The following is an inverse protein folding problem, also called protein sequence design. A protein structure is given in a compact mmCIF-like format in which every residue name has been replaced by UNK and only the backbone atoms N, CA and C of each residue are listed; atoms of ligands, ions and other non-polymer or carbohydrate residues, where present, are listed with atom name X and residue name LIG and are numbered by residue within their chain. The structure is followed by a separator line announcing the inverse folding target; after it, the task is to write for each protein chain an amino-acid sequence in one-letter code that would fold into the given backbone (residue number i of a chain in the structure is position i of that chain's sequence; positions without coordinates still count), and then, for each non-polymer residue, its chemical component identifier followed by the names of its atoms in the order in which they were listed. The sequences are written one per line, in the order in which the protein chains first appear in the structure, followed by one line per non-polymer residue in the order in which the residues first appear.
data_IF_861021216576
#
_entry.id   IF_861021216576
#
_cell.length_a   1.000
_cell.length_b   1.000
_cell.length_c   1.000
_cell.angle_alpha   90.00
_cell.angle_beta   90.00
_cell.angle_gamma   90.00
#
_symmetry.space_group_name_H-M   'P 1'
#
loop_
_entity.id
_entity.type
_entity.pdbx_description
1 polymer ?
#
# COMPACT_ATOMS: atom_id res chain seq x y z
N UNK A 1 -6.58 39.45 -6.94
CA UNK A 1 -7.22 39.03 -8.03
C UNK A 1 -7.75 37.68 -7.28
N UNK A 2 -9.21 37.91 -7.17
CA UNK A 2 -10.10 36.99 -6.37
C UNK A 2 -10.09 35.95 -7.68
N UNK A 3 -9.80 34.10 -6.99
CA UNK A 3 -10.59 33.34 -8.41
C UNK A 3 -11.90 33.27 -8.71
N UNK A 4 -12.38 33.31 -9.37
CA UNK A 4 -13.42 33.23 -10.08
C UNK A 4 -14.06 31.89 -9.57
N UNK A 5 -15.39 31.82 -8.52
CA UNK A 5 -15.81 30.78 -8.83
C UNK A 5 -16.55 30.58 -9.99
N UNK A 6 -16.27 29.32 -10.79
CA UNK A 6 -16.72 28.73 -12.01
C UNK A 6 -17.73 28.10 -11.64
N UNK A 7 -19.40 28.90 -12.09
CA UNK A 7 -20.33 28.43 -12.16
C UNK A 7 -20.79 26.56 -12.30
N UNK A 8 -21.17 26.02 -11.69
CA UNK A 8 -21.88 24.92 -12.22
C UNK A 8 -22.93 24.82 -13.25
N UNK A 9 -22.27 24.30 -14.07
CA UNK A 9 -23.55 23.25 -14.61
C UNK A 9 -23.74 23.58 -16.75
N UNK A 10 -22.04 23.72 -16.54
CA UNK A 10 -21.82 23.63 -18.26
C UNK A 10 -20.86 21.95 -18.65
N UNK A 11 -21.58 21.67 -19.83
CA UNK A 11 -21.13 20.27 -20.36
C UNK A 11 -19.50 19.96 -19.86
N UNK A 12 -19.37 18.93 -19.29
CA UNK A 12 -18.25 18.47 -18.77
C UNK A 12 -17.45 18.11 -20.07
N UNK A 13 -16.42 18.26 -20.64
CA UNK A 13 -15.21 17.62 -21.30
C UNK A 13 -15.44 15.83 -21.12
N UNK A 14 -15.61 15.13 -22.57
CA UNK A 14 -15.76 13.94 -22.76
C UNK A 14 -14.44 13.17 -22.14
N UNK A 15 -13.36 12.17 -21.66
CA UNK A 15 -12.27 10.90 -21.81
C UNK A 15 -12.72 9.92 -21.70
N UNK A 16 -12.44 9.34 -22.59
CA UNK A 16 -12.15 8.40 -23.39
C UNK A 16 -11.00 7.70 -22.72
N UNK A 17 -11.44 6.65 -21.29
CA UNK A 17 -10.23 6.14 -20.54
C UNK A 17 -10.44 4.38 -20.83
N UNK A 18 -9.95 3.53 -20.83
CA UNK A 18 -9.22 2.55 -20.68
C UNK A 18 -8.73 1.46 -19.36
N UNK A 19 -8.56 0.67 -19.16
CA UNK A 19 -7.60 -0.17 -17.76
C UNK A 19 -7.13 -1.63 -18.37
N UNK A 20 -5.83 -2.14 -18.45
CA UNK A 20 -5.04 -3.14 -18.25
C UNK A 20 -4.00 -3.28 -17.53
N UNK A 21 -4.14 -4.83 -17.09
CA UNK A 21 -2.85 -4.89 -16.08
C UNK A 21 -3.15 -5.12 -14.64
N UNK A 22 -4.25 -5.10 -14.34
CA UNK A 22 -4.74 -4.70 -13.21
C UNK A 22 -5.07 -6.56 -12.23
N UNK A 23 -5.62 -6.42 -11.24
CA UNK A 23 -6.03 -7.68 -10.61
C UNK A 23 -7.46 -8.29 -10.82
N UNK A 24 -7.35 -9.19 -10.71
CA UNK A 24 -8.89 -10.31 -11.30
C UNK A 24 -9.83 -9.55 -10.83
N UNK A 25 -10.40 -8.77 -9.61
CA UNK A 25 -11.44 -8.27 -9.05
C UNK A 25 -11.36 -6.96 -9.32
N UNK A 26 -10.25 -5.74 -10.13
CA UNK A 26 -10.41 -4.83 -10.62
C UNK A 26 -11.95 -4.51 -11.39
N UNK A 27 -12.77 -3.50 -10.98
CA UNK A 27 -13.87 -3.28 -11.31
C UNK A 27 -13.60 -2.06 -12.47
N UNK A 28 -13.32 -2.23 -13.34
CA UNK A 28 -12.94 -0.63 -14.68
C UNK A 28 -14.30 0.40 -14.36
N UNK A 29 -15.34 0.27 -14.04
CA UNK A 29 -16.32 1.25 -13.95
C UNK A 29 -16.43 1.76 -12.37
N UNK A 30 -15.96 0.94 -11.62
CA UNK A 30 -15.85 1.84 -10.33
C UNK A 30 -14.60 1.39 -9.10
N UNK A 31 -13.65 1.96 -9.18
CA UNK A 31 -12.35 2.11 -8.91
C UNK A 31 -12.08 3.79 -8.40
N UNK A 32 -11.00 3.72 -8.05
CA UNK A 32 -10.49 4.71 -7.54
C UNK A 32 -10.33 6.48 -8.55
N UNK A 33 -9.51 5.65 -9.89
CA UNK A 33 -9.56 6.96 -11.06
C UNK A 33 -11.10 6.69 -12.16
N UNK A 34 -11.68 6.03 -12.30
CA UNK A 34 -12.39 6.95 -12.84
C UNK A 34 -13.74 7.42 -12.07
N UNK A 35 -13.35 6.90 -10.41
CA UNK A 35 -14.41 8.51 -9.03
C UNK A 35 -13.54 9.47 -9.36
N UNK A 36 -12.57 9.84 -9.32
CA UNK A 36 -11.76 10.76 -9.30
C UNK A 36 -12.17 11.95 -10.61
N UNK A 37 -11.79 10.84 -11.92
CA UNK A 37 -11.98 11.48 -12.69
C UNK A 37 -13.36 12.33 -12.98
N UNK A 38 -14.55 11.37 -12.81
CA UNK A 38 -15.69 12.08 -12.62
C UNK A 38 -16.02 13.30 -12.15
N UNK A 39 -15.20 13.41 -11.09
CA UNK A 39 -15.59 14.79 -10.59
C UNK A 39 -15.56 16.21 -11.57
N UNK A 40 -14.75 16.18 -12.27
CA UNK A 40 -14.45 17.64 -13.46
C UNK A 40 -14.80 17.04 -14.76
N UNK A 41 -14.66 15.60 -14.93
CA UNK A 41 -15.03 15.07 -16.52
C UNK A 41 -16.10 14.44 -16.48
N UNK A 42 -17.14 13.98 -18.15
CA UNK A 42 -17.73 13.09 -18.67
C UNK A 42 -16.83 12.00 -18.84
N UNK A 43 -16.29 10.57 -17.78
CA UNK A 43 -15.75 9.58 -18.06
C UNK A 43 -16.57 8.40 -18.94
N UNK A 44 -15.90 8.40 -19.81
CA UNK A 44 -16.45 7.28 -21.04
C UNK A 44 -15.48 5.64 -20.18
N UNK A 45 -15.70 4.75 -19.96
CA UNK A 45 -14.70 3.39 -20.32
C UNK A 45 -14.94 2.66 -21.49
N UNK A 46 -14.12 2.28 -22.33
CA UNK A 46 -14.30 1.83 -23.26
C UNK A 46 -12.86 0.70 -23.73
N UNK A 47 -13.37 0.18 -24.57
CA UNK A 47 -12.31 -0.67 -25.43
C UNK A 47 -11.26 -0.27 -25.84
N UNK A 48 -11.54 0.85 -26.90
CA UNK A 48 -10.97 2.00 -27.57
C UNK A 48 -10.57 3.41 -26.95
N UNK A 49 -10.10 3.21 -26.26
CA UNK A 49 -9.46 4.71 -25.07
C UNK A 49 -8.53 5.87 -26.23
N UNK A 50 -8.81 6.69 -25.61
CA UNK A 50 -7.63 7.62 -25.76
C UNK A 50 -6.74 7.65 -24.70
N UNK A 51 -7.18 6.94 -23.72
CA UNK A 51 -5.86 7.04 -22.42
C UNK A 51 -5.94 5.92 -21.60
N UNK A 52 -5.00 5.12 -21.84
CA UNK A 52 -5.06 3.56 -20.80
C UNK A 52 -4.65 3.99 -19.62
N UNK A 53 -4.43 3.66 -18.70
CA UNK A 53 -4.23 3.30 -17.59
C UNK A 53 -3.94 1.89 -17.02
N UNK A 54 -2.78 1.81 -17.31
CA UNK A 54 -1.97 0.12 -17.10
C UNK A 54 -1.02 -0.19 -15.45
N UNK A 55 -1.35 -1.22 -15.06
CA UNK A 55 -0.51 -2.12 -13.93
C UNK A 55 0.22 -2.90 -14.32
N UNK A 56 1.05 -3.84 -13.28
CA UNK A 56 1.87 -4.35 -13.26
C UNK A 56 1.71 -6.10 -12.94
N UNK A 57 0.04 -5.99 -12.77
CA UNK A 57 -0.11 -7.19 -12.19
C UNK A 57 -1.22 -8.55 -12.98
N UNK A 58 -1.12 -9.58 -12.77
CA UNK A 58 -1.94 -10.69 -13.51
C UNK A 58 -1.50 -11.43 -15.01
N UNK A 59 -2.31 -11.92 -15.52
CA UNK A 59 -2.28 -12.25 -17.15
C UNK A 59 -1.93 -10.93 -17.80
N UNK A 60 -2.98 -10.00 -17.93
CA UNK A 60 -2.88 -9.17 -18.77
C UNK A 60 -1.55 -7.94 -18.49
N UNK A 61 -0.97 -7.81 -17.84
CA UNK A 61 0.08 -6.83 -17.60
C UNK A 61 0.61 -6.39 -18.89
N UNK A 62 0.99 -7.21 -19.80
CA UNK A 62 1.62 -6.68 -21.23
C UNK A 62 -0.06 -6.32 -22.07
N UNK A 63 -0.97 -6.70 -21.86
CA UNK A 63 -2.21 -6.04 -23.17
C UNK A 63 -2.74 -4.13 -23.09
N UNK A 64 -1.69 -3.56 -22.31
CA UNK A 64 -1.35 -2.11 -22.60
C UNK A 64 -0.37 -1.89 -23.84
N UNK A 65 0.26 -3.30 -24.10
CA UNK A 65 1.14 -2.96 -25.78
C UNK A 65 0.23 -2.73 -26.98
N UNK A 66 -1.45 -3.63 -26.20
CA UNK A 66 -2.27 -3.70 -28.14
C UNK A 66 -2.78 -2.09 -28.22
N UNK A 67 -2.84 -1.29 -27.16
CA UNK A 67 -3.30 -0.30 -27.54
C UNK A 67 -2.74 1.27 -27.94
N UNK A 68 -3.58 1.32 -29.09
CA UNK A 68 -2.49 2.68 -29.84
C UNK A 68 -3.24 4.36 -29.13
N UNK A 69 -3.04 4.20 -28.29
CA UNK A 69 -3.52 5.70 -27.24
C UNK A 69 -2.57 5.45 -26.24
N UNK A 70 -2.45 7.23 -25.23
CA UNK A 70 -1.55 7.52 -24.86
C UNK A 70 -2.27 6.52 -23.41
N UNK A 71 -0.59 5.89 -22.89
CA UNK A 71 -0.27 5.03 -21.86
C UNK A 71 -0.22 5.51 -20.58
N UNK A 72 -0.50 5.28 -19.37
CA UNK A 72 -0.45 6.33 -17.97
C UNK A 72 -0.01 4.58 -17.42
N UNK A 73 1.29 4.36 -16.68
CA UNK A 73 1.42 3.45 -15.95
C UNK A 73 0.79 3.86 -14.54
N UNK A 74 0.61 2.70 -13.70
CA UNK A 74 0.42 2.76 -12.15
C UNK A 74 0.99 1.74 -11.45
N UNK A 75 1.74 2.07 -10.69
CA UNK A 75 1.90 0.74 -10.07
C UNK A 75 2.30 0.93 -8.58
N UNK A 76 1.02 0.52 -7.60
CA UNK A 76 1.40 0.31 -6.17
C UNK A 76 2.52 -0.61 -5.42
N UNK A 77 2.58 -1.51 -6.66
CA UNK A 77 3.51 -2.41 -6.13
C UNK A 77 5.43 -2.37 -6.35
N UNK A 78 6.44 -2.58 -5.50
CA UNK A 78 7.91 -1.72 -5.98
C UNK A 78 8.03 -2.67 -7.25
N UNK A 79 7.70 -1.60 -8.93
CA UNK A 79 8.25 -1.64 -10.14
C UNK A 79 7.86 -0.59 -10.20
N UNK A 80 8.95 -0.23 -11.63
CA UNK A 80 9.63 0.80 -11.94
C UNK A 80 8.58 1.32 -13.32
N UNK A 81 8.36 2.17 -13.40
CA UNK A 81 7.54 2.48 -15.08
C UNK A 81 8.99 2.23 -16.38
N UNK A 82 8.05 1.69 -17.42
CA UNK A 82 8.64 1.26 -18.60
C UNK A 82 8.59 2.44 -19.57
N UNK A 83 9.56 3.79 -19.65
CA UNK A 83 9.33 4.56 -20.70
C UNK A 83 9.55 4.47 -21.79
N UNK A 84 9.72 3.27 -21.77
CA UNK A 84 9.64 2.84 -23.63
C UNK A 84 8.18 2.35 -23.94
N UNK A 85 7.32 2.07 -23.23
CA UNK A 85 5.98 1.30 -23.73
C UNK A 85 4.76 2.42 -22.99
N UNK A 86 5.87 3.59 -22.04
CA UNK A 86 4.04 4.14 -20.91
C UNK A 86 4.73 5.94 -21.34
N UNK A 87 3.85 6.32 -21.39
CA UNK A 87 3.81 7.66 -21.86
C UNK A 87 3.95 8.55 -20.52
N UNK A 88 2.83 8.41 -19.39
CA UNK A 88 3.07 8.79 -17.77
C UNK A 88 3.04 7.75 -16.90
N UNK A 89 3.51 8.41 -16.00
CA UNK A 89 3.53 7.42 -14.62
C UNK A 89 2.80 7.66 -13.54
N UNK A 90 2.25 7.18 -12.84
CA UNK A 90 2.05 7.01 -11.15
C UNK A 90 2.54 5.87 -10.66
N UNK A 91 3.57 6.16 -9.45
CA UNK A 91 4.34 5.25 -8.89
C UNK A 91 4.13 5.76 -7.23
N UNK A 92 4.91 4.86 -6.19
CA UNK A 92 5.22 5.17 -5.27
C UNK A 92 6.53 6.17 -5.19
N UNK A 93 7.31 5.88 -6.32
CA UNK A 93 8.81 6.98 -6.25
C UNK A 93 8.48 8.29 -6.15
N UNK A 94 10.18 8.52 -5.55
CA UNK A 94 10.20 9.81 -5.38
C UNK A 94 11.13 10.28 -6.84
N UNK A 95 10.92 10.76 -8.12
CA UNK A 95 11.09 10.54 -8.80
C UNK A 95 11.21 12.44 -9.50
N UNK A 96 12.43 12.57 -10.30
CA UNK A 96 12.10 14.31 -11.23
C UNK A 96 11.87 13.92 -12.69
N UNK A 97 11.05 12.90 -12.91
CA UNK A 97 10.92 12.56 -14.06
C UNK A 97 9.48 13.34 -14.84
N UNK A 98 9.60 14.45 -15.68
CA UNK A 98 8.37 15.49 -15.72
C UNK A 98 6.77 14.54 -16.25
N UNK A 99 7.20 13.52 -16.88
CA UNK A 99 5.89 12.59 -16.74
C UNK A 99 5.64 11.58 -15.79
N UNK A 100 6.41 11.49 -14.16
CA UNK A 100 5.99 11.27 -13.56
C UNK A 100 5.18 11.83 -12.85
N UNK A 101 4.62 11.54 -11.52
CA UNK A 101 3.67 11.52 -10.50
C UNK A 101 3.57 10.67 -9.33
N UNK A 102 4.16 11.18 -8.11
CA UNK A 102 4.11 10.57 -6.89
C UNK A 102 3.03 9.59 -6.62
N UNK A 103 2.06 8.62 -6.38
CA UNK A 103 0.58 8.09 -6.12
C UNK A 103 0.96 7.04 -5.37
N UNK A 104 1.59 6.81 -4.47
CA UNK A 104 1.26 5.62 -3.33
C UNK A 104 0.40 5.13 -3.24
N UNK A 105 0.31 3.33 -3.17
CA UNK A 105 -0.67 2.76 -3.34
C UNK A 105 -1.73 3.04 -1.69
N UNK A 106 -1.07 3.50 -0.80
CA UNK A 106 -1.92 4.22 0.23
C UNK A 106 -2.99 5.30 -0.03
N UNK A 107 -2.71 6.00 -0.52
CA UNK A 107 -3.28 7.23 -1.04
C UNK A 107 -5.04 6.73 -1.58
N UNK A 108 -4.88 5.65 -2.25
CA UNK A 108 -6.14 5.22 -2.96
C UNK A 108 -6.99 4.30 -1.83
N UNK A 109 -6.44 3.94 -0.64
CA UNK A 109 -7.06 3.27 0.22
C UNK A 109 -8.24 3.68 1.10
N UNK A 110 -8.47 5.08 1.37
CA UNK A 110 -9.34 5.79 2.17
C UNK A 110 -9.08 6.89 1.66
N UNK A 111 -9.95 7.93 2.43
CA UNK A 111 -10.44 9.37 1.95
C UNK A 111 -9.22 10.03 3.20
N UNK A 112 -8.19 10.41 2.36
CA UNK A 112 -6.71 10.87 3.19
C UNK A 112 -7.54 12.13 4.37
N UNK A 113 -8.29 12.44 4.17
CA UNK A 113 -9.18 13.51 4.97
C UNK A 113 -9.02 12.91 6.32
N UNK A 114 -9.71 11.98 5.77
CA UNK A 114 -10.19 11.12 7.44
C UNK A 114 -8.96 10.73 8.52
N UNK A 115 -7.41 11.47 7.90
CA UNK A 115 -6.34 10.63 9.23
C UNK A 115 -5.71 12.46 9.12
N UNK A 116 -6.48 13.37 9.15
CA UNK A 116 -5.98 14.69 9.47
C UNK A 116 -6.41 15.21 11.05
N UNK A 117 -5.89 15.39 11.81
CA UNK A 117 -6.47 15.10 13.33
C UNK A 117 -6.92 16.38 13.57
N UNK A 118 -8.16 16.35 14.58
CA UNK A 118 -8.68 17.85 14.62
C UNK A 118 -7.98 17.87 15.82
N UNK A 119 -7.77 19.44 16.63
CA UNK A 119 -7.32 20.11 17.67
C UNK A 119 -7.99 19.20 18.66
N UNK A 120 -7.14 18.99 19.69
CA UNK A 120 -7.42 18.08 21.07
C UNK A 120 -7.38 19.06 22.17
N UNK A 121 -7.84 18.51 22.75
CA UNK A 121 -7.29 19.09 24.57
C UNK A 121 -6.25 18.19 24.94
N UNK A 122 -5.91 18.38 26.15
CA UNK A 122 -4.95 17.62 26.84
C UNK A 122 -5.90 16.54 27.79
N UNK A 123 -6.52 17.06 28.00
CA UNK A 123 -7.65 16.28 28.69
C UNK A 123 -8.12 14.84 27.38
N UNK A 124 -8.51 15.07 26.47
CA UNK A 124 -9.25 14.59 25.32
C UNK A 124 -7.83 13.04 24.99
N UNK A 125 -6.81 13.53 24.92
CA UNK A 125 -5.62 12.73 24.64
C UNK A 125 -5.54 11.51 25.76
N UNK A 126 -5.29 11.97 26.95
CA UNK A 126 -4.75 11.19 27.82
C UNK A 126 -6.55 10.23 28.25
N UNK A 127 -7.59 10.68 27.92
CA UNK A 127 -8.95 9.59 27.94
C UNK A 127 -8.26 8.66 26.42
N UNK A 128 -8.10 9.26 25.11
CA UNK A 128 -7.92 8.44 24.11
C UNK A 128 -6.52 7.29 24.25
N UNK A 129 -5.73 8.03 25.43
CA UNK A 129 -4.85 6.69 25.47
C UNK A 129 -5.05 5.42 26.56
N UNK A 130 -5.69 6.14 27.50
CA UNK A 130 -6.61 5.37 28.27
C UNK A 130 -7.52 3.76 27.61
N UNK A 131 -8.66 4.56 26.70
CA UNK A 131 -9.35 3.69 26.19
C UNK A 131 -8.43 3.11 24.89
N UNK A 132 -7.15 3.41 24.69
CA UNK A 132 -6.14 2.63 24.03
C UNK A 132 -5.43 1.48 24.45
N UNK A 133 -5.33 1.95 25.59
CA UNK A 133 -4.81 0.71 26.73
C UNK A 133 -5.48 -0.19 26.69
N UNK A 134 -6.76 0.00 27.21
CA UNK A 134 -8.18 -0.92 27.31
C UNK A 134 -8.73 -1.46 26.30
N UNK A 135 -7.74 -1.99 24.91
CA UNK A 135 -7.93 -2.58 23.90
C UNK A 135 -7.79 -4.07 24.35
N UNK A 136 -8.42 -5.06 23.84
CA UNK A 136 -8.41 -6.55 24.28
C UNK A 136 -7.14 -7.06 24.13
N UNK A 137 -7.37 -6.37 22.50
CA UNK A 137 -5.76 -6.89 21.87
C UNK A 137 -4.53 -6.27 22.15
N UNK A 138 -3.17 -6.58 22.33
CA UNK A 138 -1.98 -6.43 22.35
C UNK A 138 -1.48 -5.88 20.99
N UNK A 139 -1.59 -6.60 19.82
CA UNK A 139 -0.87 -6.13 18.86
C UNK A 139 -1.63 -7.16 17.60
N UNK A 140 -2.09 -6.18 16.66
CA UNK A 140 -2.68 -7.43 15.69
C UNK A 140 -1.43 -7.38 14.25
N UNK A 141 -1.82 -8.57 13.53
CA UNK A 141 -0.81 -9.43 12.43
C UNK A 141 -1.79 -10.19 11.00
N UNK A 142 -2.07 -8.96 10.15
CA UNK A 142 -2.83 -9.36 9.16
C UNK A 142 -2.10 -9.80 7.57
N UNK A 143 -1.62 -10.55 7.57
CA UNK A 143 -0.80 -10.73 6.28
C UNK A 143 -0.87 -11.98 5.55
N UNK A 144 -0.93 -12.19 4.36
CA UNK A 144 -0.93 -12.98 3.86
C UNK A 144 0.12 -13.57 2.56
N UNK A 145 1.04 -12.93 2.40
CA UNK A 145 2.51 -12.77 1.63
C UNK A 145 3.53 -13.52 3.28
N UNK A 146 3.90 -15.12 2.80
CA UNK A 146 4.55 -14.93 3.96
C UNK A 146 6.05 -15.00 3.52
N UNK A 147 6.43 -14.23 2.65
CA UNK A 147 7.65 -13.70 1.81
C UNK A 147 8.45 -12.54 2.45
N UNK A 148 8.16 -12.58 3.68
CA UNK A 148 9.28 -11.43 4.29
C UNK A 148 9.70 -11.92 5.64
N UNK A 149 11.11 -12.28 5.98
CA UNK A 149 11.41 -12.63 6.59
C UNK A 149 11.53 -11.76 8.10
N UNK A 150 12.50 -10.90 7.40
CA UNK A 150 12.20 -9.80 8.53
C UNK A 150 11.01 -9.33 9.71
N UNK A 151 9.94 -9.51 9.05
CA UNK A 151 8.45 -9.40 9.35
C UNK A 151 7.92 -10.54 10.31
N UNK A 152 8.28 -11.35 9.72
CA UNK A 152 8.17 -13.30 10.33
C UNK A 152 9.24 -13.24 11.73
N UNK A 153 10.44 -12.63 11.11
CA UNK A 153 10.76 -12.50 12.84
C UNK A 153 10.88 -11.15 13.89
N UNK A 154 10.46 -10.70 13.51
CA UNK A 154 9.83 -9.41 14.23
C UNK A 154 8.44 -10.05 14.92
N UNK A 155 7.92 -10.72 14.12
CA UNK A 155 6.30 -11.41 15.08
C UNK A 155 6.65 -12.03 16.09
N UNK A 156 7.47 -13.25 15.73
CA UNK A 156 8.03 -14.28 16.74
C UNK A 156 8.54 -13.28 18.24
N UNK A 157 9.38 -12.35 17.77
CA UNK A 157 10.00 -11.56 18.76
C UNK A 157 9.38 -10.93 19.86
N UNK A 158 8.23 -10.15 18.81
CA UNK A 158 7.68 -9.23 19.97
C UNK A 158 6.10 -10.71 20.40
N UNK A 159 5.87 -11.20 19.87
CA UNK A 159 5.48 -12.63 20.58
C UNK A 159 5.69 -13.15 21.82
N UNK A 160 7.13 -13.15 21.88
CA UNK A 160 7.96 -13.22 23.45
C UNK A 160 7.45 -12.23 24.50
N UNK A 161 6.88 -11.28 24.44
CA UNK A 161 6.64 -10.60 24.66
C UNK A 161 5.18 -10.74 25.49
N UNK A 162 3.95 -10.51 24.30
CA UNK A 162 2.29 -10.43 24.75
C UNK A 162 2.20 -11.15 23.16
N UNK A 163 1.45 -11.87 23.54
CA UNK A 163 0.63 -12.75 22.13
C UNK A 163 0.18 -11.67 21.31
N UNK A 164 0.57 -11.87 20.19
CA UNK A 164 0.07 -11.07 19.11
C UNK A 164 -0.42 -11.62 18.11
N UNK A 165 -1.88 -11.26 17.79
CA UNK A 165 -3.14 -11.91 16.95
C UNK A 165 -2.89 -12.38 16.13
N UNK A 166 -2.37 -12.76 15.05
CA UNK A 166 -2.75 -13.05 13.46
C UNK A 166 -3.75 -13.70 13.09
N UNK A 167 -4.54 -13.22 12.15
CA UNK A 167 -6.09 -13.29 11.03
C UNK A 167 -5.67 -13.35 9.98
N UNK A 168 -4.35 -13.50 9.28
CA UNK A 168 -4.23 -13.50 8.26
C UNK A 168 -3.64 -15.12 7.68
N UNK A 169 -3.09 -15.17 6.46
CA UNK A 169 -2.43 -16.60 5.91
C UNK A 169 -0.93 -16.80 6.66
N UNK A 170 -0.56 -16.25 7.41
CA UNK A 170 0.80 -15.84 8.03
C UNK A 170 0.41 -16.32 9.21
N UNK A 171 1.14 -17.43 10.14
CA UNK A 171 1.14 -17.46 11.28
C UNK A 171 -0.32 -17.68 12.29
N UNK A 172 -0.90 -17.94 11.43
CA UNK A 172 -2.52 -17.70 12.10
C UNK A 172 -3.19 -17.79 13.50
N UNK A 173 -2.82 -17.11 14.20
CA UNK A 173 -3.19 -17.94 16.00
C UNK A 173 -4.42 -17.57 16.20
N UNK A 174 -5.65 -17.06 15.53
CA UNK A 174 -7.01 -17.17 15.56
C UNK A 174 -7.62 -18.38 15.23
N UNK A 175 -6.99 -18.84 14.29
CA UNK A 175 -7.45 -19.96 13.55
C UNK A 175 -8.71 -20.20 12.46
N UNK A 176 -8.89 -18.63 12.00
CA UNK A 176 -9.48 -18.37 11.11
C UNK A 176 -9.23 -16.92 10.36
N UNK A 177 -9.86 -16.36 9.24
CA UNK A 177 -9.51 -15.59 8.49
C UNK A 177 -10.27 -14.45 9.12
N UNK A 178 -9.83 -13.72 9.34
CA UNK A 178 -10.48 -11.88 9.73
C UNK A 178 -11.65 -11.50 8.79
N UNK A 179 -12.44 -11.51 8.69
CA UNK A 179 -13.14 -11.63 7.62
C UNK A 179 -13.35 -9.93 7.73
N UNK A 180 -13.52 -8.94 8.62
CA UNK A 180 -13.17 -7.41 8.65
C UNK A 180 -12.01 -7.05 9.15
N UNK A 181 -10.60 -7.01 8.21
CA UNK A 181 -9.91 -6.30 9.14
C UNK A 181 -9.68 -5.03 9.72
N UNK A 182 -10.34 -4.16 9.12
CA UNK A 182 -10.90 -2.74 9.66
C UNK A 182 -11.19 -2.97 11.16
N UNK A 183 -12.45 -3.64 11.60
CA UNK A 183 -13.01 -4.02 12.79
C UNK A 183 -11.84 -4.78 13.65
N UNK A 184 -11.06 -5.38 13.35
CA UNK A 184 -10.40 -6.52 13.82
C UNK A 184 -9.46 -5.37 14.24
N UNK A 185 -8.67 -4.67 13.32
CA UNK A 185 -7.36 -3.47 13.60
C UNK A 185 -8.13 -2.58 14.96
N UNK A 186 -9.40 -1.95 14.71
CA UNK A 186 -10.00 -1.21 15.68
C UNK A 186 -9.93 -1.75 17.95
N UNK A 187 -9.40 -2.91 17.10
CA UNK A 187 -9.31 -3.82 18.85
C UNK A 187 -8.22 -3.99 19.27
N UNK A 188 -7.40 -3.72 18.46
CA UNK A 188 -5.88 -3.70 18.85
C UNK A 188 -4.97 -3.00 19.21
N UNK A 189 -4.21 -2.57 19.98
CA UNK A 189 -3.15 -1.70 20.63
C UNK A 189 -2.13 -1.06 19.78
N UNK A 190 -2.09 -1.72 19.27
CA UNK A 190 -0.56 -1.99 18.10
C UNK A 190 -1.19 -2.68 17.21
N UNK A 191 -0.17 -2.68 15.60
CA UNK A 191 -0.24 -3.22 14.46
C UNK A 191 1.02 -3.51 13.94
N UNK A 192 1.39 -5.03 13.68
CA UNK A 192 2.73 -5.26 12.56
C UNK A 192 2.40 -4.44 11.57
N UNK A 193 2.80 -3.58 10.59
CA UNK A 193 2.93 -2.49 9.48
C UNK A 193 3.72 -2.62 8.74
N UNK A 194 4.60 -3.94 8.71
CA UNK A 194 5.60 -4.16 7.83
C UNK A 194 5.27 -4.18 6.47
N UNK A 195 5.80 -3.48 5.57
CA UNK A 195 5.55 -3.86 4.09
C UNK A 195 6.79 -5.05 3.53
N UNK A 196 6.14 -5.49 2.48
CA UNK A 196 6.79 -6.77 1.88
C UNK A 196 8.78 -6.33 1.43
N UNK A 197 8.91 -5.35 1.31
CA UNK A 197 9.99 -4.78 1.33
C UNK A 197 10.23 -3.36 1.65
N UNK A 198 11.49 -3.23 1.53
CA UNK A 198 12.36 -1.85 1.92
C UNK A 198 12.84 -0.82 1.31
N UNK A 199 11.93 0.13 0.79
CA UNK A 199 12.27 0.72 -0.81
C UNK A 199 12.29 2.20 -0.26
N UNK A 200 13.07 3.31 -0.90
CA UNK A 200 12.25 4.42 -0.80
C UNK A 200 11.28 4.96 -1.41
N UNK A 201 10.27 5.79 -1.08
CA UNK A 201 8.85 5.47 -1.43
C UNK A 201 7.54 4.67 -1.05
N UNK A 202 8.23 3.37 -1.04
CA UNK A 202 7.12 2.57 -1.24
C UNK A 202 6.00 1.99 0.06
N UNK A 203 5.60 2.70 0.05
CA UNK A 203 4.22 3.16 1.79
C UNK A 203 2.83 2.41 0.71
N UNK A 204 2.18 1.33 1.53
CA UNK A 204 1.43 0.66 0.95
C UNK A 204 0.13 0.98 1.80
N UNK A 205 -0.94 0.76 1.68
CA UNK A 205 -1.91 0.72 2.89
C UNK A 205 -1.75 0.00 4.74
N UNK A 206 -0.97 -0.94 4.27
CA UNK A 206 -0.39 -1.62 5.96
C UNK A 206 -0.10 0.09 7.04
N UNK A 207 0.05 0.73 6.90
CA UNK A 207 0.35 1.97 7.64
C UNK A 207 -0.78 2.55 8.12
N UNK A 208 -1.64 3.25 7.17
CA UNK A 208 -2.80 4.19 6.78
C UNK A 208 -4.34 3.18 7.22
N UNK A 209 -4.52 2.20 7.50
CA UNK A 209 -5.48 1.07 7.62
C UNK A 209 -5.29 1.05 9.10
N UNK A 210 -4.05 0.65 9.47
CA UNK A 210 -4.50 0.54 11.68
C UNK A 210 -4.81 2.43 11.69
N UNK A 211 -3.99 2.74 11.05
CA UNK A 211 -4.02 4.91 11.44
C UNK A 211 -5.81 5.30 11.20
N UNK A 212 -6.01 4.30 10.72
CA UNK A 212 -7.29 4.42 10.17
C UNK A 212 -8.50 4.03 11.30
N UNK A 213 -8.37 2.55 11.75
CA UNK A 213 -8.37 2.29 12.97
C UNK A 213 -8.39 2.66 14.19
N UNK A 214 -7.38 3.37 13.95
CA UNK A 214 -7.05 4.10 15.46
C UNK A 214 -6.02 3.16 16.02
N UNK A 215 -5.67 2.34 15.16
CA UNK A 215 -4.20 1.43 16.56
C UNK A 215 -2.96 1.78 16.11
N UNK A 216 -2.14 1.86 16.63
CA UNK A 216 -0.77 2.44 16.48
C UNK A 216 0.05 1.31 15.54
N UNK A 217 0.74 1.83 14.31
CA UNK A 217 1.40 1.04 13.41
C UNK A 217 2.90 0.90 14.12
N UNK A 218 3.46 -0.59 14.43
CA UNK A 218 4.47 -0.97 13.95
C UNK A 218 5.85 -1.03 12.66
N UNK A 219 5.97 0.18 12.13
CA UNK A 219 5.95 0.53 10.54
C UNK A 219 7.68 -0.11 10.17
N UNK A 220 7.78 -0.72 9.00
CA UNK A 220 9.06 -0.96 8.49
C UNK A 220 8.82 -0.81 6.76
N UNK A 221 9.48 0.05 6.20
CA UNK A 221 9.29 -0.11 4.92
C UNK A 221 9.95 0.77 3.72
N UNK A 222 9.34 2.09 3.55
CA UNK A 222 10.00 3.35 3.54
C UNK A 222 11.15 4.11 4.27
N UNK A 223 11.97 3.89 4.04
CA UNK A 223 12.96 4.68 4.33
C UNK A 223 12.66 6.70 4.61
N UNK A 224 11.93 7.34 3.76
CA UNK A 224 11.56 8.19 3.95
C UNK A 224 10.21 8.86 4.19
N UNK A 225 9.22 7.35 4.54
CA UNK A 225 7.90 7.80 5.29
C UNK A 225 7.12 9.06 6.21
N UNK A 226 8.99 9.85 6.73
CA UNK A 226 8.55 10.84 7.05
C UNK A 226 8.61 11.97 6.57
N UNK A 227 8.57 11.73 5.01
CA UNK A 227 8.08 13.01 4.29
C UNK A 227 6.55 13.16 4.31
N UNK A 228 5.62 12.26 4.32
CA UNK A 228 4.33 12.30 3.96
C UNK A 228 3.53 11.77 5.46
N UNK A 229 4.03 10.78 6.35
CA UNK A 229 3.49 10.63 8.20
C UNK A 229 4.27 11.53 9.19
N UNK A 230 4.42 11.93 10.08
CA UNK A 230 4.85 12.50 11.56
C UNK A 230 5.10 10.99 11.69
N UNK A 231 6.89 11.10 11.80
CA UNK A 231 7.74 9.56 12.45
C UNK A 231 7.01 9.60 14.16
N UNK A 232 6.61 10.59 14.62
CA UNK A 232 6.28 10.77 16.25
C UNK A 232 5.04 10.02 16.76
N UNK A 233 3.90 9.51 15.46
CA UNK A 233 2.76 9.12 15.44
C UNK A 233 2.84 7.74 15.72
N UNK A 234 3.66 6.87 15.11
CA UNK A 234 4.09 5.22 15.19
C UNK A 234 5.63 4.70 15.55
N UNK A 235 5.54 3.55 15.79
CA UNK A 235 7.14 3.03 15.99
C UNK A 235 7.60 2.74 14.70
N UNK A 236 8.58 3.61 14.27
CA UNK A 236 9.08 3.20 13.01
C UNK A 236 10.51 2.15 13.38
N UNK A 237 10.22 1.53 12.59
CA UNK A 237 11.89 0.51 12.34
C UNK A 237 12.86 0.93 12.29
N UNK A 238 13.11 2.15 11.13
CA UNK A 238 14.32 2.63 10.74
C UNK A 238 14.37 3.82 11.74
N UNK A 239 14.04 4.00 12.90
CA UNK A 239 14.57 4.73 14.04
C UNK A 239 15.08 3.40 14.92
N UNK A 240 15.54 2.42 15.07
CA UNK A 240 15.73 1.21 15.95
C UNK A 240 17.00 0.59 15.20
N UNK A 241 18.09 0.86 15.93
CA UNK A 241 19.16 -0.27 15.21
C UNK A 241 19.10 -1.89 14.88
N UNK A 242 18.44 -2.42 15.89
CA UNK A 242 17.96 -3.86 15.49
C UNK A 242 16.58 -4.45 16.05
N UNK A 243 15.84 -5.56 15.63
CA UNK A 243 14.52 -5.46 15.93
C UNK A 243 14.42 -5.80 17.35
N UNK A 244 15.42 -6.23 18.10
CA UNK A 244 15.15 -6.30 19.54
C UNK A 244 14.99 -4.72 20.43
N UNK A 245 15.99 -3.89 19.70
CA UNK A 245 15.58 -2.57 20.16
C UNK A 245 14.15 -1.67 19.83
N UNK A 246 13.53 -2.32 18.73
CA UNK A 246 12.19 -2.00 18.07
C UNK A 246 11.20 -2.78 19.29
N UNK A 247 11.33 -3.79 19.66
CA UNK A 247 10.48 -4.83 20.54
C UNK A 247 10.61 -3.68 21.84
N UNK A 248 11.74 -3.24 22.80
CA UNK A 248 12.18 -2.91 23.93
C UNK A 248 11.09 -1.65 23.63
N UNK A 249 11.36 -0.73 22.90
CA UNK A 249 10.06 0.56 22.28
C UNK A 249 9.15 0.33 22.30
N UNK A 250 8.79 -0.74 21.85
CA UNK A 250 6.87 -1.28 21.65
C UNK A 250 6.68 -1.81 23.25
N UNK A 251 7.50 -2.40 23.91
CA UNK A 251 7.20 -2.70 25.47
C UNK A 251 7.00 -1.61 26.41
N UNK A 252 7.93 -0.45 25.84
CA UNK A 252 8.34 0.95 26.80
C UNK A 252 7.19 1.48 26.28
N UNK A 253 6.37 2.00 25.43
CA UNK A 253 5.28 2.67 24.93
C UNK A 253 3.76 1.83 25.64
N UNK A 254 4.08 0.32 25.68
CA UNK A 254 2.83 -0.95 26.22
C UNK A 254 2.73 -0.01 27.65
N UNK A 255 3.84 -0.61 28.65
CA UNK A 255 4.04 0.10 29.80
C UNK A 255 3.84 1.16 30.46
N UNK A 256 3.94 2.10 29.68
CA UNK A 256 3.60 3.67 29.95
C UNK A 256 2.84 4.49 29.21
N UNK A 257 1.77 4.60 30.19
CA UNK A 257 0.36 5.44 29.69
C UNK A 257 1.07 6.69 29.13
N UNK A 258 1.91 7.59 29.42
CA UNK A 258 2.94 8.87 29.42
C UNK A 258 2.97 8.78 28.48
N UNK A 259 4.14 7.62 27.92
CA UNK A 259 4.78 7.71 26.16
C UNK A 259 3.40 7.59 25.60
N UNK A 260 2.54 6.58 25.61
CA UNK A 260 1.34 6.04 24.86
C UNK A 260 0.65 7.39 24.64
N UNK A 261 0.12 8.32 25.57
CA UNK A 261 -0.32 9.50 25.17
C UNK A 261 0.35 10.36 24.51
N UNK A 262 1.58 10.63 24.95
CA UNK A 262 2.81 11.39 23.83
C UNK A 262 2.81 10.87 21.96
N UNK A 263 2.31 9.24 22.01
CA UNK A 263 2.48 8.61 20.50
C UNK A 263 1.29 9.51 20.08
N UNK A 264 0.33 9.33 20.83
CA UNK A 264 -0.83 9.37 20.47
C UNK A 264 -1.75 10.74 19.66
N UNK A 265 -0.70 11.50 20.60
CA UNK A 265 -1.14 13.49 20.75
C UNK A 265 -0.77 14.04 19.32
N UNK A 266 0.51 12.79 18.74
CA UNK A 266 1.44 13.54 17.49
C UNK A 266 -0.12 13.36 15.80
N UNK A 267 -0.07 14.34 14.97
CA UNK A 267 -1.15 13.76 14.04
C UNK A 267 0.01 13.27 12.89
N UNK A 268 -1.34 12.20 12.44
CA UNK A 268 -0.83 11.09 11.37
C UNK A 268 0.30 11.58 10.17
N UNK A 269 0.07 12.51 9.71
CA UNK A 269 0.54 13.35 8.01
C UNK A 269 1.29 14.50 8.99
N UNK A 270 2.46 14.16 8.70
CA UNK A 270 3.23 15.56 8.89
C UNK A 270 3.03 16.97 8.49
N UNK A 271 2.58 17.49 9.83
CA UNK A 271 2.34 19.02 9.68
C UNK A 271 0.50 18.70 9.76
N UNK A 272 0.20 17.58 9.99
CA UNK A 272 -1.15 17.37 10.25
C UNK A 272 -2.21 17.93 8.81
N UNK A 273 -1.25 17.88 7.55
CA UNK A 273 -2.25 17.69 6.30
C UNK A 273 -2.30 17.20 5.29
N UNK A 274 -3.04 16.87 4.65
CA UNK A 274 -2.93 15.73 3.47
C UNK A 274 -1.69 15.93 2.92
N UNK A 275 -0.87 14.74 2.39
CA UNK A 275 0.43 14.71 1.26
C UNK A 275 -0.12 15.05 -0.17
N UNK A 276 0.81 16.29 -0.88
CA UNK A 276 0.07 16.65 -1.90
C UNK A 276 0.33 15.36 -3.32
N UNK A 277 0.88 14.03 -2.75
CA UNK A 277 0.45 12.85 -3.79
C UNK A 277 -0.75 12.45 -3.29
N UNK A 278 -1.45 12.29 -2.29
CA UNK A 278 -2.68 12.25 -1.86
C UNK A 278 -3.63 12.78 -1.98
N UNK A 279 -3.85 14.41 -2.10
CA UNK A 279 -4.85 15.27 -2.59
C UNK A 279 -5.68 15.06 -4.03
N UNK A 280 -6.36 14.71 -3.85
CA UNK A 280 -7.45 14.73 -4.72
C UNK A 280 -7.47 15.70 -5.92
N UNK A 281 -7.69 16.86 -5.47
CA UNK A 281 -7.33 17.73 -6.63
C UNK A 281 -5.99 18.27 -6.74
N UNK A 282 -5.12 18.01 -6.18
CA UNK A 282 -3.81 17.21 -7.02
C UNK A 282 -3.79 16.45 -7.94
N UNK A 283 -4.05 15.38 -7.53
CA UNK A 283 -4.06 14.13 -8.75
C UNK A 283 -4.97 14.60 -9.85
N UNK A 284 -6.14 14.74 -9.48
CA UNK A 284 -6.84 15.98 -10.72
C UNK A 284 -6.52 16.56 -11.98
N UNK A 285 -5.96 17.70 -11.31
CA UNK A 285 -4.88 18.71 -11.57
C UNK A 285 -3.65 18.09 -12.74
N UNK A 286 -3.11 16.82 -12.24
CA UNK A 286 -2.20 15.87 -13.15
C UNK A 286 -2.58 15.24 -14.11
N UNK A 287 -3.54 15.08 -13.70
CA UNK A 287 -4.75 14.05 -15.00
C UNK A 287 -5.19 15.28 -16.32
N UNK A 288 -5.89 16.61 -15.34
CA UNK A 288 -5.91 17.29 -16.63
C UNK A 288 -4.59 17.67 -17.49
N UNK A 289 -3.49 18.22 -16.51
CA UNK A 289 -2.57 18.47 -17.60
C UNK A 289 -2.17 16.92 -19.02
N UNK A 290 -1.80 16.07 -18.06
CA UNK A 290 -2.28 14.74 -19.24
C UNK A 290 -3.00 14.73 -20.46
N UNK A 291 -4.10 15.10 -20.01
CA UNK A 291 -4.94 15.66 -20.91
C UNK A 291 -5.47 16.33 -22.10
N UNK A 292 -4.44 17.32 -21.25
CA UNK A 292 -4.15 18.95 -22.25
C UNK A 292 -2.48 19.02 -22.84
N UNK A 293 -1.91 17.77 -22.73
CA UNK A 293 -0.72 17.72 -23.29
C UNK A 293 -0.72 16.80 -24.51
N UNK A 294 -0.41 17.50 -25.81
CA UNK A 294 -0.32 16.87 -26.74
C UNK A 294 1.04 16.24 -26.98
N UNK A 295 0.88 14.73 -27.30
CA UNK A 295 2.88 13.98 -27.33
C UNK A 295 2.06 12.81 -28.52
N UNK A 296 3.25 12.48 -28.88
CA UNK A 296 2.64 11.72 -29.55
C UNK A 296 3.37 9.67 -28.48
N UNK A 297 2.44 9.32 -28.99
CA UNK A 297 1.47 7.79 -28.14
C UNK A 297 2.70 7.06 -28.16
N UNK A 298 3.72 6.66 -27.09
CA UNK A 298 4.87 5.68 -27.27
C UNK A 298 4.41 4.26 -27.31
N UNK A 299 2.90 3.96 -28.28
CA UNK A 299 2.59 2.79 -29.13
C UNK A 299 2.97 3.33 -30.45
N UNK A 300 3.39 4.50 -30.71
CA UNK A 300 3.51 5.20 -32.14
C UNK A 300 4.63 5.32 -32.62
N UNK A 301 5.69 5.45 -31.74
CA UNK A 301 7.18 6.35 -31.03
C UNK A 301 7.80 4.89 -32.10
N UNK A 302 7.96 3.73 -31.82
CA UNK A 302 8.26 2.60 -32.11
C UNK A 302 7.20 1.27 -32.47
N UNK A 303 8.11 0.79 -33.67
CA UNK A 303 7.14 -0.82 -34.65
C UNK A 303 6.69 -1.34 -33.36
N UNK A 304 5.96 -1.83 -32.82
CA UNK A 304 5.47 -3.15 -31.33
C UNK A 304 6.37 -4.33 -31.89
N UNK A 305 6.87 -4.82 -32.81
CA UNK A 305 8.00 -6.30 -33.11
C UNK A 305 9.09 -5.56 -32.24
N UNK A 306 9.73 -4.37 -32.38
CA UNK A 306 11.03 -4.08 -32.03
C UNK A 306 10.53 -3.62 -30.13
N UNK A 307 9.31 -3.37 -29.62
CA UNK A 307 9.31 -3.17 -28.52
C UNK A 307 8.49 -4.75 -27.94
N UNK A 308 8.41 -5.22 -28.03
CA UNK A 308 8.08 -6.82 -27.74
C UNK A 308 8.77 -7.74 -27.86
N UNK A 309 10.10 -7.28 -28.72
CA UNK A 309 11.15 -7.92 -28.28
C UNK A 309 12.38 -7.41 -26.99
N UNK A 310 12.20 -6.33 -27.17
CA UNK A 310 13.20 -6.27 -26.27
C UNK A 310 12.53 -5.99 -24.52
N UNK A 311 10.87 -6.33 -24.72
CA UNK A 311 10.62 -6.75 -23.26
C UNK A 311 10.60 -7.85 -23.30
N UNK A 312 10.60 -8.70 -23.80
CA UNK A 312 10.71 -10.67 -23.79
C UNK A 312 12.13 -10.96 -23.39
N UNK A 313 12.87 -10.22 -23.58
CA UNK A 313 14.53 -10.96 -23.01
C UNK A 313 14.66 -10.57 -21.48
N UNK A 314 14.74 -9.38 -21.06
CA UNK A 314 15.11 -8.82 -19.85
C UNK A 314 13.87 -9.67 -18.76
N UNK A 315 12.73 -9.66 -18.94
CA UNK A 315 11.74 -10.28 -18.44
C UNK A 315 12.04 -12.20 -18.43
N UNK A 316 12.30 -12.71 -19.37
CA UNK A 316 12.44 -13.67 -19.14
C UNK A 316 13.75 -14.25 -18.21
N UNK A 317 14.72 -13.52 -18.13
CA UNK A 317 15.97 -13.45 -17.50
C UNK A 317 15.77 -13.38 -16.23
N UNK A 318 14.85 -11.98 -15.62
CA UNK A 318 14.21 -11.52 -14.46
C UNK A 318 13.02 -12.47 -13.83
N UNK A 319 12.50 -12.79 -14.75
CA UNK A 319 11.31 -14.18 -13.78
C UNK A 319 11.86 -15.20 -13.50
N UNK A 320 12.56 -15.58 -14.86
CA UNK A 320 13.71 -16.93 -14.05
C UNK A 320 14.51 -17.01 -13.03
N UNK A 321 15.49 -15.62 -12.85
CA UNK A 321 15.63 -15.36 -11.38
C UNK A 321 14.59 -15.14 -10.40
N UNK A 322 13.48 -14.67 -10.51
CA UNK A 322 12.30 -14.33 -9.53
C UNK A 322 11.37 -16.27 -9.18
N UNK A 323 11.37 -16.55 -10.04
CA UNK A 323 10.85 -17.85 -10.06
C UNK A 323 11.72 -18.69 -9.56
N UNK A 324 13.60 -18.99 -9.99
CA UNK A 324 14.04 -19.78 -8.85
C UNK A 324 14.38 -19.55 -7.75
N UNK A 325 14.59 -17.99 -7.28
CA UNK A 325 14.57 -17.04 -5.89
C UNK A 325 13.02 -17.73 -5.29
N UNK A 326 12.06 -18.13 -5.58
CA UNK A 326 11.22 -18.28 -5.17
C UNK A 326 11.22 -20.17 -4.56
N UNK A 327 11.23 -20.58 -5.83
CA UNK A 327 11.56 -22.10 -5.61
C UNK A 327 12.35 -22.29 -4.67
N UNK A 328 13.75 -21.79 -4.82
CA UNK A 328 14.26 -21.60 -3.73
C UNK A 328 13.63 -21.79 -1.77
N UNK A 329 13.41 -20.43 -1.78
CA UNK A 329 13.00 -19.97 -0.68
C UNK A 329 11.44 -20.85 -0.26
N UNK A 330 10.91 -21.98 -1.28
CA UNK A 330 9.64 -22.78 -0.91
C UNK A 330 10.71 -23.73 -0.57
N UNK A 331 11.57 -24.61 -0.93
CA UNK A 331 12.06 -25.60 -0.72
C UNK A 331 12.83 -25.17 0.65
N UNK A 332 13.24 -24.09 0.86
CA UNK A 332 14.21 -23.88 2.38
C UNK A 332 12.94 -23.87 3.35
N UNK A 333 11.96 -23.34 3.26
CA UNK A 333 10.63 -23.34 4.10
C UNK A 333 9.94 -24.87 4.49
N UNK A 334 10.01 -25.39 3.18
CA UNK A 334 9.91 -27.14 3.65
C UNK A 334 10.44 -27.99 4.57
N UNK A 335 11.93 -27.54 4.54
CA UNK A 335 12.80 -27.99 5.16
C UNK A 335 12.91 -27.68 6.76
N UNK A 336 12.16 -26.74 7.14
CA UNK A 336 11.90 -26.48 8.30
C UNK A 336 10.37 -26.34 8.97
N UNK A 337 9.68 -26.51 8.07
CA UNK A 337 8.22 -27.14 9.33
C UNK A 337 8.71 -28.54 9.67
N UNK A 338 7.92 -27.96 11.06
CA UNK A 338 8.21 -28.89 11.95
C UNK A 338 6.80 -30.26 11.61
N UNK A 339 7.12 -31.28 11.00
CA UNK A 339 6.46 -32.44 11.06
C UNK A 339 5.68 -33.10 12.13
N UNK A 340 3.99 -32.75 11.95
CA UNK A 340 3.17 -32.64 13.19
C UNK A 340 3.47 -34.36 13.35
N UNK A 341 3.03 -34.87 14.64
CA UNK A 341 3.52 -36.49 14.81
C UNK A 341 1.53 -37.02 14.46
N UNK A 342 2.02 -38.27 13.81
CA UNK A 342 1.04 -38.93 13.16
C UNK A 342 0.34 -39.61 14.69
N UNK A 343 -0.99 -39.62 14.38
CA UNK A 343 -1.67 -39.69 14.99
C UNK A 343 -1.65 -41.58 15.33
N UNK A 344 -1.85 -41.43 17.38
CA UNK A 344 -1.63 -43.09 17.94
C UNK A 344 -2.72 -43.62 17.20
N UNK A 345 -2.45 -44.94 16.62
CA UNK A 345 -3.07 -46.03 16.67
C UNK A 345 -3.45 -46.39 17.58
N UNK A 346 -5.48 -46.67 17.82
CA UNK A 346 -5.68 -47.34 19.08
C UNK A 346 -5.11 -48.86 19.09
N UNK A 347 -4.66 -48.94 20.64
CA UNK A 347 -4.15 -50.00 21.77
C UNK A 347 -5.41 -50.60 21.67
N UNK A 348 -5.71 -51.81 21.00
CA UNK A 348 -6.01 -53.01 21.13
C UNK A 348 -6.24 -53.57 22.71
N UNK A 349 -6.72 -53.40 24.01
CA UNK A 349 -6.55 -54.28 24.99
C UNK A 349 -6.98 -55.83 25.49
N UNK A 350 -6.77 -56.70 25.58
CA UNK A 350 -7.07 -57.97 25.63
C UNK A 350 -8.69 -59.00 25.98
#
# INVERSE_FOLDING_TARGET
MTPETRAAGGPRDRVRIGFAGFWESFDPLDNFFTRLLARRYDVEVCAAPDYLVHSCIGRGKHDHLRHDCVRIFYAGENVAPDWLSTDWAFTFAHSSHPRHFRLPLWALYLDPATLVKPPAAAAAVTAAAAARAARPRFCGFVVSNPLCPIRNDFFQRLSRYKPVDSGGAVFNTLGYRVPDKRAFLAECRFTIAFENESCPGYTTEKIVEPMAAGSIPIYRGDPLVGRDFDTRSFLSAHDSPTLDDLVDRVVAVDRDPALLATLLAQPWYRGNRVPACADPDVILDRFTTIFATPIEPAARRRSLARTLRLHRLPETAASLRRRLGRWTRKATLRLHSPRSPAPDAPRTSP
#
